data_IF_420976260841
#
_entry.id   IF_420976260841
#
_cell.length_a   1.000
_cell.length_b   1.000
_cell.length_c   1.000
_cell.angle_alpha   90.00
_cell.angle_beta   90.00
_cell.angle_gamma   90.00
#
_symmetry.space_group_name_H-M   'P 1'
#
loop_
_entity.id
_entity.type
_entity.pdbx_description
1 polymer ?
#
# COMPACT_ATOMS: atom_id res chain seq x y z
N UNK A 1 22.64 -25.09 -11.27
CA UNK A 1 21.67 -24.39 -11.88
C UNK A 1 20.48 -23.63 -10.43
N UNK A 2 21.29 -22.12 -10.56
CA UNK A 2 19.98 -22.08 -8.98
C UNK A 2 18.72 -21.73 -9.72
N UNK A 3 17.55 -22.29 -8.74
CA UNK A 3 16.54 -22.05 -8.99
C UNK A 3 15.90 -20.34 -9.50
N UNK A 4 15.04 -20.50 -10.12
CA UNK A 4 14.46 -18.67 -10.26
C UNK A 4 14.75 -18.41 -9.15
N UNK A 5 14.80 -16.98 -8.61
CA UNK A 5 14.28 -16.31 -7.13
C UNK A 5 12.74 -15.85 -7.56
N UNK A 6 11.79 -16.56 -6.82
CA UNK A 6 10.72 -16.38 -6.75
C UNK A 6 9.97 -14.55 -7.27
N UNK A 7 9.40 -13.99 -7.90
CA UNK A 7 9.27 -12.38 -8.27
C UNK A 7 8.71 -12.15 -7.18
N UNK A 8 7.80 -12.71 -6.51
CA UNK A 8 7.44 -12.26 -5.05
C UNK A 8 7.89 -12.99 -3.61
N UNK A 9 8.35 -12.27 -2.79
CA UNK A 9 8.54 -12.60 -1.58
C UNK A 9 7.68 -12.04 0.16
N UNK A 10 7.67 -12.47 0.69
CA UNK A 10 6.75 -12.60 1.87
C UNK A 10 7.44 -12.87 3.34
N UNK A 11 7.79 -12.02 4.25
CA UNK A 11 8.42 -12.18 5.27
C UNK A 11 7.25 -11.70 6.96
N UNK A 12 7.66 -12.67 7.49
CA UNK A 12 6.86 -12.57 8.65
C UNK A 12 7.91 -12.41 10.07
N UNK A 13 7.65 -11.13 10.72
CA UNK A 13 8.37 -10.88 11.90
C UNK A 13 7.01 -11.12 13.20
N UNK A 14 7.33 -11.86 14.32
CA UNK A 14 6.55 -11.97 15.53
C UNK A 14 6.94 -10.79 16.54
N UNK A 15 5.82 -9.91 16.52
CA UNK A 15 6.66 -9.13 17.83
C UNK A 15 5.95 -9.34 18.78
N UNK A 16 5.54 -8.78 20.08
CA UNK A 16 4.99 -8.66 20.80
C UNK A 16 3.51 -8.25 20.79
N UNK A 17 3.56 -7.01 20.30
CA UNK A 17 1.99 -6.49 20.08
C UNK A 17 1.15 -6.79 18.73
N UNK A 18 2.15 -6.84 17.68
CA UNK A 18 1.36 -7.23 16.49
C UNK A 18 2.41 -8.43 15.44
N UNK A 19 1.74 -9.03 14.31
CA UNK A 19 2.87 -9.66 13.45
C UNK A 19 2.98 -8.85 12.58
N UNK A 20 4.18 -8.29 11.73
CA UNK A 20 4.43 -7.71 10.99
C UNK A 20 4.65 -8.38 9.52
N UNK A 21 3.97 -8.53 8.81
CA UNK A 21 4.05 -9.25 7.28
C UNK A 21 4.54 -7.94 6.24
N UNK A 22 5.67 -8.19 5.73
CA UNK A 22 6.63 -7.40 5.21
C UNK A 22 6.59 -8.26 3.41
N UNK A 23 6.08 -7.84 2.60
CA UNK A 23 6.08 -8.27 1.37
C UNK A 23 6.48 -7.37 -0.16
N UNK A 24 7.04 -7.68 -0.91
CA UNK A 24 8.10 -7.26 -1.84
C UNK A 24 7.79 -7.82 -3.11
N UNK A 25 7.91 -7.36 -4.12
CA UNK A 25 8.03 -8.39 -5.52
C UNK A 25 7.16 -8.04 -6.13
N UNK A 26 6.61 -8.70 -7.18
CA UNK A 26 5.43 -8.19 -8.13
C UNK A 26 4.04 -10.23 -7.27
N UNK A 27 3.37 -9.47 -7.19
CA UNK A 27 2.03 -9.94 -6.90
C UNK A 27 1.37 -10.29 -8.08
N UNK A 28 1.08 -11.59 -8.65
CA UNK A 28 0.80 -12.53 -10.02
C UNK A 28 0.19 -13.53 -9.07
N UNK A 29 -0.35 -14.60 -9.76
CA UNK A 29 -0.88 -16.01 -9.81
C UNK A 29 0.45 -16.87 -9.03
N UNK A 30 1.56 -16.87 -8.86
CA UNK A 30 2.36 -17.15 -8.64
C UNK A 30 2.47 -16.62 -6.74
N UNK A 31 2.10 -15.61 -6.38
CA UNK A 31 2.47 -15.09 -5.72
C UNK A 31 1.71 -15.95 -4.28
N UNK A 32 2.71 -16.91 -3.07
CA UNK A 32 2.13 -17.32 -2.52
C UNK A 32 2.00 -16.76 -0.80
N UNK A 33 0.72 -16.33 -0.81
CA UNK A 33 -0.02 -15.49 0.49
C UNK A 33 -0.28 -16.80 0.81
N UNK A 34 0.29 -17.63 1.30
CA UNK A 34 -0.08 -18.41 2.37
C UNK A 34 0.46 -17.90 3.80
N UNK A 35 1.62 -16.99 4.31
CA UNK A 35 1.84 -17.12 5.70
C UNK A 35 1.17 -15.61 6.19
N UNK A 36 0.08 -14.87 5.45
CA UNK A 36 -0.65 -13.87 5.89
C UNK A 36 -1.94 -14.37 6.37
N UNK A 37 -2.23 -15.46 5.72
CA UNK A 37 -3.58 -15.68 6.43
C UNK A 37 -3.19 -17.07 7.32
N UNK A 38 -2.33 -17.89 7.86
CA UNK A 38 -2.10 -18.37 8.18
C UNK A 38 -1.98 -17.80 10.02
N UNK A 39 -1.95 -16.43 9.75
CA UNK A 39 -1.35 -15.73 11.53
C UNK A 39 -2.62 -15.93 12.17
N UNK A 40 -2.50 -15.82 13.70
CA UNK A 40 -3.51 -15.50 14.74
C UNK A 40 -4.08 -14.55 14.72
N UNK A 41 -4.49 -14.75 15.69
CA UNK A 41 -5.37 -13.34 16.54
C UNK A 41 -4.22 -11.76 16.43
N UNK A 42 -3.73 -12.07 16.86
CA UNK A 42 -2.57 -10.85 17.37
C UNK A 42 -3.21 -9.21 15.89
N UNK A 43 -3.04 -8.27 15.79
CA UNK A 43 -3.33 -7.26 14.78
C UNK A 43 -2.22 -7.69 13.72
N UNK A 44 -2.27 -7.70 12.27
CA UNK A 44 -1.62 -7.49 11.10
C UNK A 44 -0.90 -6.29 11.05
N UNK A 45 0.25 -5.81 10.57
CA UNK A 45 1.32 -4.92 10.35
C UNK A 45 1.36 -5.31 8.60
N UNK A 46 0.66 -4.59 7.42
CA UNK A 46 1.11 -5.11 6.24
C UNK A 46 1.96 -4.17 5.87
N UNK A 47 3.56 -4.42 5.86
CA UNK A 47 4.23 -3.54 4.43
C UNK A 47 4.60 -3.62 3.64
N UNK A 48 4.26 -2.80 2.86
CA UNK A 48 4.02 -3.21 1.27
C UNK A 48 4.92 -2.24 0.28
N UNK A 49 5.62 -1.72 0.89
CA UNK A 49 6.98 -0.56 0.14
C UNK A 49 7.73 -1.46 -0.95
N UNK A 50 8.06 -3.02 -0.89
CA UNK A 50 8.58 -3.53 -2.01
C UNK A 50 7.90 -4.03 -3.57
N UNK A 51 6.49 -3.88 -3.31
CA UNK A 51 5.53 -4.02 -3.63
C UNK A 51 5.67 -3.74 -5.53
N UNK A 52 6.36 -3.68 -5.83
CA UNK A 52 6.38 -3.34 -7.63
C UNK A 52 5.18 -2.88 -8.74
N UNK A 53 4.57 -4.80 -8.80
CA UNK A 53 3.19 -4.23 -9.45
C UNK A 53 2.66 -5.54 -8.78
N UNK A 54 1.55 -5.03 -9.24
CA UNK A 54 0.11 -6.05 -8.85
C UNK A 54 -0.50 -6.86 -10.70
N UNK A 55 -0.76 -7.97 -11.06
CA UNK A 55 -1.17 -8.28 -12.07
C UNK A 55 -3.24 -8.65 -11.71
N UNK A 56 -3.62 -8.42 -12.47
CA UNK A 56 -5.13 -9.32 -12.50
C UNK A 56 -5.36 -10.60 -11.55
N UNK A 57 -4.28 -11.88 -12.40
CA UNK A 57 -4.59 -12.90 -11.16
C UNK A 57 -3.54 -12.66 -10.51
N UNK A 58 -3.13 -11.81 -10.01
CA UNK A 58 -2.86 -11.48 -8.27
C UNK A 58 -3.28 -10.64 -7.40
N UNK A 59 -4.18 -9.74 -8.11
CA UNK A 59 -5.52 -9.36 -7.64
C UNK A 59 -6.56 -10.40 -6.97
N UNK A 60 -6.39 -11.38 -7.62
CA UNK A 60 -7.44 -12.55 -7.37
C UNK A 60 -6.65 -13.10 -6.67
N UNK A 61 -5.80 -13.89 -6.44
CA UNK A 61 -5.19 -14.29 -4.95
C UNK A 61 -5.15 -13.70 -4.19
N UNK A 62 -4.97 -12.29 -4.37
CA UNK A 62 -4.75 -11.25 -3.09
C UNK A 62 -6.31 -10.94 -2.27
N UNK A 63 -7.03 -10.88 -3.44
CA UNK A 63 -8.51 -10.70 -2.56
C UNK A 63 -9.23 -12.02 -1.98
N UNK A 64 -8.94 -13.45 -2.84
CA UNK A 64 -9.03 -14.84 -1.71
C UNK A 64 -8.49 -14.48 -0.22
N UNK A 65 -6.88 -14.29 -0.61
CA UNK A 65 -5.97 -14.53 0.67
C UNK A 65 -6.68 -13.24 2.06
N UNK A 66 -7.00 -12.21 1.70
CA UNK A 66 -7.14 -10.90 2.30
C UNK A 66 -8.88 -11.23 3.09
N UNK A 67 -9.75 -12.39 2.37
CA UNK A 67 -11.17 -11.93 2.91
C UNK A 67 -11.14 -13.46 4.24
N UNK A 68 -10.19 -13.83 3.93
CA UNK A 68 -9.64 -15.28 5.11
C UNK A 68 -9.50 -14.78 5.99
N UNK A 69 -8.22 -13.23 6.16
CA UNK A 69 -7.87 -12.90 7.51
C UNK A 69 -9.56 -12.77 8.30
N UNK A 70 -9.00 -13.28 9.77
CA UNK A 70 -10.28 -13.04 10.54
C UNK A 70 -10.78 -11.56 10.61
N UNK A 71 -11.73 -11.25 10.78
CA UNK A 71 -12.88 -10.07 11.19
C UNK A 71 -12.55 -9.64 12.25
N UNK A 72 -12.21 -10.71 13.36
CA UNK A 72 -11.44 -9.72 14.79
C UNK A 72 -10.40 -9.68 14.82
N UNK A 73 -9.55 -10.41 13.56
CA UNK A 73 -8.07 -9.64 13.73
C UNK A 73 -7.97 -8.25 13.23
N UNK A 74 -7.34 -7.04 13.77
CA UNK A 74 -7.04 -5.94 13.31
C UNK A 74 -6.17 -5.84 12.43
N UNK A 75 -6.80 -5.19 10.94
CA UNK A 75 -5.29 -5.19 9.77
C UNK A 75 -5.22 -3.78 9.27
N UNK A 76 -3.58 -3.66 9.02
CA UNK A 76 -3.10 -2.40 8.61
C UNK A 76 -2.23 -2.52 7.87
N UNK A 77 -2.51 -1.14 6.98
CA UNK A 77 -1.72 -1.42 5.84
C UNK A 77 -1.03 0.09 5.66
N UNK A 78 0.14 0.12 5.29
CA UNK A 78 1.31 0.83 5.37
C UNK A 78 2.43 0.24 4.56
N UNK A 79 3.35 2.03 4.29
CA UNK A 79 4.28 2.42 3.25
C UNK A 79 3.68 1.36 1.51
N UNK A 80 2.23 1.70 1.55
CA UNK A 80 1.47 1.41 -0.11
C UNK A 80 1.98 2.19 -0.81
N UNK A 81 2.90 1.64 -1.71
CA UNK A 81 2.88 2.04 -3.47
C UNK A 81 1.96 2.34 -4.50
N UNK A 82 2.49 3.35 -5.48
CA UNK A 82 1.56 3.32 -6.55
C UNK A 82 0.52 2.85 -7.08
N UNK A 83 1.29 1.01 -7.24
CA UNK A 83 0.98 0.17 -8.23
C UNK A 83 -0.13 -0.47 -6.81
N UNK A 84 0.10 -0.37 -5.87
CA UNK A 84 -0.78 -1.11 -4.50
C UNK A 84 -2.38 0.41 -4.52
N UNK A 85 -2.02 1.39 -4.34
CA UNK A 85 -3.17 2.27 -3.70
C UNK A 85 -3.62 1.93 -5.38
N UNK A 86 -3.26 1.80 -6.52
CA UNK A 86 -4.03 2.15 -7.55
C UNK A 86 -5.27 0.90 -7.75
N UNK A 87 -5.03 -0.17 -7.16
CA UNK A 87 -5.54 -1.12 -6.79
C UNK A 87 -6.88 -0.73 -5.52
N UNK A 88 -6.26 0.05 -4.29
CA UNK A 88 -7.33 0.49 -3.72
C UNK A 88 -8.56 1.12 -4.32
N UNK A 89 -7.76 2.23 -5.82
CA UNK A 89 -8.91 3.13 -5.84
C UNK A 89 -9.84 2.04 -6.99
N UNK A 90 -8.99 1.22 -7.66
CA UNK A 90 -10.07 0.29 -8.84
C UNK A 90 -10.77 -0.95 -8.32
N UNK A 91 -10.07 -1.79 -7.24
CA UNK A 91 -10.99 -2.40 -6.66
C UNK A 91 -11.36 -2.85 -5.44
N UNK A 92 -12.50 -2.96 -5.45
CA UNK A 92 -13.81 -2.31 -4.38
C UNK A 92 -13.32 -3.65 -3.36
N UNK A 93 -13.18 -3.29 -1.94
CA UNK A 93 -12.54 -4.46 -0.99
C UNK A 93 -11.05 -5.02 -0.94
N UNK A 94 -10.60 -4.42 -2.01
CA UNK A 94 -8.84 -4.30 -2.02
C UNK A 94 -8.11 -4.68 -0.46
N UNK A 95 -8.78 -3.70 0.99
CA UNK A 95 -8.12 -3.88 1.85
C UNK A 95 -8.66 -4.75 2.83
N UNK A 96 -9.79 -5.88 2.40
CA UNK A 96 -10.57 -6.35 3.24
C UNK A 96 -11.28 -5.42 3.92
N UNK A 97 -11.23 -5.45 5.39
CA UNK A 97 -11.54 -5.03 6.61
C UNK A 97 -10.73 -4.31 7.16
N UNK A 98 -9.22 -4.41 6.42
CA UNK A 98 -7.83 -3.65 6.82
C UNK A 98 -8.22 -1.72 6.93
N UNK A 99 -7.32 -1.58 7.30
CA UNK A 99 -7.02 0.03 7.08
C UNK A 99 -6.00 0.75 5.94
N UNK A 100 -5.72 1.45 4.82
CA UNK A 100 -4.25 1.65 4.83
C UNK A 100 -4.32 3.10 5.25
N UNK A 101 -2.57 2.55 6.19
CA UNK A 101 -2.59 4.05 7.05
C UNK A 101 -1.37 4.91 6.44
N UNK A 102 -0.37 4.07 5.87
CA UNK A 102 0.32 5.37 4.71
C UNK A 102 0.11 4.68 3.36
N UNK A 103 0.57 5.34 2.60
CA UNK A 103 1.35 5.47 0.79
C UNK A 103 1.84 6.70 0.69
N UNK A 104 2.47 6.00 -0.20
CA UNK A 104 3.34 7.41 -1.40
C UNK A 104 2.38 7.80 -2.36
N UNK A 105 2.57 9.23 -3.03
CA UNK A 105 2.27 9.66 -4.14
C UNK A 105 3.50 10.12 -4.64
N UNK A 106 3.66 9.66 -6.06
CA UNK A 106 4.33 10.10 -7.25
C UNK A 106 3.93 11.37 -7.05
N UNK A 107 5.47 12.69 -6.20
CA UNK A 107 5.00 13.74 -6.56
C UNK A 107 5.98 14.47 -7.81
N UNK A 108 5.68 15.56 -8.55
CA UNK A 108 6.24 16.20 -9.61
C UNK A 108 6.41 17.58 -9.07
N UNK A 109 7.56 18.02 -9.50
CA UNK A 109 8.03 19.65 -9.15
C UNK A 109 7.72 19.80 -10.72
N UNK A 110 6.61 21.22 -11.37
CA UNK A 110 6.32 21.67 -11.86
C UNK A 110 7.79 22.98 -13.10
N UNK A 111 8.75 23.12 -11.63
CA UNK A 111 9.45 24.41 -12.01
C UNK A 111 11.03 23.73 -12.48
N UNK A 112 11.29 22.40 -11.68
CA UNK A 112 12.89 21.85 -11.95
C UNK A 112 12.91 20.66 -12.27
N UNK A 113 11.58 19.56 -12.87
CA UNK A 113 11.15 18.62 -12.97
C UNK A 113 11.79 17.62 -11.82
N UNK A 114 11.92 17.82 -11.15
CA UNK A 114 12.18 17.13 -9.87
C UNK A 114 11.08 16.14 -9.50
N UNK A 115 11.44 14.45 -9.29
CA UNK A 115 10.13 13.72 -9.14
C UNK A 115 10.78 12.85 -7.66
N UNK A 116 9.67 12.69 -6.78
CA UNK A 116 9.94 11.91 -5.73
C UNK A 116 8.85 11.13 -5.21
N UNK A 117 9.22 9.98 -4.69
CA UNK A 117 7.93 8.95 -3.95
C UNK A 117 7.94 9.74 -2.58
N UNK A 118 6.63 10.82 -2.76
CA UNK A 118 6.68 11.20 -1.03
C UNK A 118 5.48 10.50 -0.41
N UNK A 119 6.15 9.87 0.99
CA UNK A 119 4.98 9.41 1.94
C UNK A 119 4.01 10.21 2.61
N UNK A 120 2.78 9.43 2.62
CA UNK A 120 1.83 10.60 2.90
C UNK A 120 1.03 9.64 4.06
N UNK A 121 0.64 9.69 5.39
CA UNK A 121 -0.33 9.10 6.24
C UNK A 121 -1.55 9.51 6.09
N UNK A 122 -2.68 8.58 5.86
CA UNK A 122 -3.91 8.58 5.61
C UNK A 122 -4.40 9.37 6.70
N UNK A 123 -4.39 9.41 7.88
CA UNK A 123 -5.05 10.47 8.94
C UNK A 123 -4.46 11.46 8.71
N UNK A 124 -3.23 12.27 8.20
CA UNK A 124 -2.94 13.47 7.86
C UNK A 124 -3.81 13.66 6.98
N UNK A 125 -3.86 13.28 5.45
CA UNK A 125 -4.53 13.45 4.68
C UNK A 125 -6.11 13.73 4.80
N UNK A 126 -6.58 12.97 5.84
CA UNK A 126 -8.13 13.01 6.40
C UNK A 126 -8.46 14.31 7.26
N UNK A 127 -7.38 14.85 8.04
CA UNK A 127 -7.52 16.05 8.99
C UNK A 127 -6.79 17.57 7.99
N UNK A 128 -6.41 17.08 6.99
CA UNK A 128 -6.09 18.15 5.64
C UNK A 128 -7.38 17.99 4.95
N UNK A 129 -8.65 17.73 5.30
CA UNK A 129 -10.07 17.84 4.44
C UNK A 129 -9.72 16.71 3.06
N UNK A 130 -9.09 15.41 3.35
CA UNK A 130 -8.69 15.08 2.20
C UNK A 130 -8.09 14.85 1.07
N UNK A 131 -6.93 16.18 1.54
CA UNK A 131 -5.91 16.66 0.23
C UNK A 131 -4.39 15.99 0.74
N UNK A 132 -3.54 16.00 -0.14
CA UNK A 132 -2.42 16.10 0.46
C UNK A 132 -1.95 17.04 1.55
N UNK A 133 -0.81 17.14 1.89
CA UNK A 133 0.15 18.01 2.36
C UNK A 133 0.65 18.62 1.67
N UNK A 134 0.89 20.03 1.56
CA UNK A 134 1.95 20.42 0.88
C UNK A 134 3.36 20.05 0.97
N UNK A 135 4.20 19.74 -0.10
CA UNK A 135 5.50 19.28 -0.24
C UNK A 135 6.54 19.90 -0.68
N UNK A 136 7.48 20.20 -0.28
CA UNK A 136 8.05 21.59 -0.78
C UNK A 136 9.29 20.27 -2.03
N UNK A 137 9.77 21.12 -2.60
CA UNK A 137 10.87 20.44 -3.37
C UNK A 137 11.82 20.20 -3.09
N UNK A 138 12.78 18.83 -2.97
CA UNK A 138 13.64 18.73 -2.62
C UNK A 138 14.83 19.86 -3.25
N UNK A 139 14.74 20.27 -4.55
CA UNK A 139 15.66 20.72 -4.73
C UNK A 139 15.83 22.16 -5.39
N UNK A 140 14.71 22.93 -5.56
CA UNK A 140 14.43 24.21 -5.51
C UNK A 140 13.26 25.01 -4.01
N UNK A 141 12.54 24.21 -3.62
CA UNK A 141 11.76 24.40 -2.17
C UNK A 141 10.22 24.89 -3.02
N UNK A 142 9.62 24.70 -3.79
CA UNK A 142 8.28 25.32 -4.40
C UNK A 142 7.81 24.24 -4.04
N UNK A 143 6.63 24.08 -3.86
CA UNK A 143 5.70 23.15 -4.12
C UNK A 143 5.47 22.13 -5.15
N UNK A 144 5.21 20.73 -4.61
CA UNK A 144 5.05 19.84 -5.71
C UNK A 144 3.74 19.10 -5.82
N UNK A 145 2.98 19.12 -6.95
CA UNK A 145 1.93 18.17 -7.07
C UNK A 145 1.86 16.51 -7.36
N UNK A 146 1.03 15.88 -6.92
CA UNK A 146 1.06 14.81 -7.82
C UNK A 146 1.03 14.27 -8.75
N UNK A 147 1.57 13.30 -9.51
CA UNK A 147 1.60 13.65 -10.95
C UNK A 147 0.36 12.70 -11.65
N UNK A 148 -0.59 12.81 -11.01
CA UNK A 148 -2.22 12.61 -11.34
C UNK A 148 -3.26 13.47 -10.69
N UNK A 149 -4.35 13.57 -11.12
CA UNK A 149 -5.36 14.19 -10.28
C UNK A 149 -5.52 13.47 -8.88
N UNK A 150 -5.02 14.61 -8.21
CA UNK A 150 -5.42 14.56 -6.81
C UNK A 150 -6.42 13.73 -6.36
N UNK A 151 -7.28 14.10 -6.63
CA UNK A 151 -9.17 13.73 -6.54
C UNK A 151 -9.29 12.56 -6.46
N UNK A 152 -9.01 11.79 -7.79
CA UNK A 152 -8.66 10.61 -8.51
C UNK A 152 -7.81 9.53 -7.41
N UNK A 153 -6.34 9.93 -7.24
CA UNK A 153 -5.22 9.27 -7.01
C UNK A 153 -6.20 9.12 -5.03
N UNK A 154 -6.77 10.11 -4.38
CA UNK A 154 -7.20 10.30 -3.00
C UNK A 154 -8.41 9.61 -2.68
N UNK A 155 -9.15 8.40 -3.77
CA UNK A 155 -10.61 8.25 -3.36
C UNK A 155 -10.56 7.33 -2.05
N UNK A 156 -9.44 6.35 -2.01
CA UNK A 156 -9.77 5.38 -0.92
C UNK A 156 -9.25 6.59 -0.01
N UNK A 157 -9.12 7.28 0.12
CA UNK A 157 -8.96 8.18 1.93
C UNK A 157 -10.30 8.63 2.15
N UNK A 158 -11.12 8.87 1.22
CA UNK A 158 -12.52 9.88 0.99
C UNK A 158 -13.70 8.51 1.55
N UNK A 159 -13.44 7.18 0.76
CA UNK A 159 -14.43 6.12 1.11
C UNK A 159 -14.67 5.39 2.56
N UNK A 160 -14.08 6.05 3.26
CA UNK A 160 -14.13 5.09 4.34
C UNK A 160 -15.04 5.52 5.53
N UNK A 161 -16.16 6.19 4.81
CA UNK A 161 -17.56 6.56 5.98
C UNK A 161 -18.33 5.56 6.07
#
# INVERSE_FOLDING_TARGET
MAAPRPSFAIEVAHNADHDLVTMSGVVDENADLTPLVKLGMKPIRVHLRGVRRINSFGVRAWMDAIRRVPITTKLSFVHCPPPVVDQCNMVQGFLGHGKLESFYAPMTCAECDEQIDQLFETAVCRANGGKLPATPCPRCGRPMEVDDLEEQYLLFVRDSM
#
